data_IF_681690515873
#
_entry.id   IF_681690515873
#
_cell.length_a   1.000
_cell.length_b   1.000
_cell.length_c   1.000
_cell.angle_alpha   90.00
_cell.angle_beta   90.00
_cell.angle_gamma   90.00
#
_symmetry.space_group_name_H-M   'P 1'
#
loop_
_entity.id
_entity.type
_entity.pdbx_description
1 polymer ?
#
# COMPACT_ATOMS: atom_id res chain seq x y z
N UNK A 1 22.00 14.83 9.64
CA UNK A 1 20.43 14.80 9.59
C UNK A 1 19.46 15.45 8.58
N UNK A 2 19.54 14.22 7.70
CA UNK A 2 18.28 14.59 6.26
C UNK A 2 17.32 14.23 7.10
N UNK A 3 16.63 15.32 7.08
CA UNK A 3 14.54 15.39 7.89
C UNK A 3 14.26 14.62 6.84
N UNK A 4 13.98 13.23 7.06
CA UNK A 4 12.84 12.34 6.34
C UNK A 4 11.25 12.38 5.75
N UNK A 5 11.45 13.59 5.52
CA UNK A 5 10.36 14.52 4.34
C UNK A 5 11.20 14.28 3.05
N UNK A 6 11.00 12.87 2.79
CA UNK A 6 11.19 12.92 0.77
C UNK A 6 10.69 13.77 -0.03
N UNK A 7 11.28 14.32 -0.86
CA UNK A 7 10.80 15.28 -1.22
C UNK A 7 9.64 15.48 -2.16
N UNK A 8 8.38 16.01 -1.60
CA UNK A 8 7.16 15.49 -2.22
C UNK A 8 6.94 16.24 -3.46
N UNK A 9 7.64 15.55 -4.60
CA UNK A 9 7.39 16.20 -5.81
C UNK A 9 6.05 16.18 -5.88
N UNK A 10 5.69 16.96 -5.69
CA UNK A 10 4.05 17.37 -5.84
C UNK A 10 3.62 17.89 -7.59
N UNK A 11 5.12 18.15 -8.14
CA UNK A 11 4.94 18.33 -9.32
C UNK A 11 4.62 16.85 -10.27
N UNK A 12 5.50 15.54 -9.63
CA UNK A 12 4.75 14.42 -10.51
C UNK A 12 3.75 13.34 -9.38
N UNK A 13 3.90 13.81 -8.03
CA UNK A 13 2.65 12.55 -7.64
C UNK A 13 1.39 13.66 -7.60
N UNK A 14 0.43 12.45 -8.56
CA UNK A 14 -0.59 13.02 -8.58
C UNK A 14 -1.83 12.68 -7.41
N UNK A 15 -2.71 13.42 -6.86
CA UNK A 15 -4.05 13.29 -6.19
C UNK A 15 -5.05 12.18 -6.54
N UNK A 16 -4.88 11.26 -6.33
CA UNK A 16 -6.26 10.43 -6.94
C UNK A 16 -7.58 9.90 -5.68
N UNK A 17 -8.58 9.84 -6.37
CA UNK A 17 -9.49 9.55 -5.43
C UNK A 17 -10.34 8.22 -5.61
N UNK A 18 -10.93 7.77 -4.80
CA UNK A 18 -11.47 6.34 -4.24
C UNK A 18 -11.97 6.03 -5.54
N UNK A 19 -12.61 6.44 -6.45
CA UNK A 19 -12.83 5.95 -7.64
C UNK A 19 -11.61 5.47 -8.49
N UNK A 20 -10.67 5.78 -8.47
CA UNK A 20 -9.35 5.82 -9.32
C UNK A 20 -8.97 4.23 -8.32
N UNK A 21 -8.99 4.48 -6.93
CA UNK A 21 -7.96 3.47 -6.16
C UNK A 21 -9.27 2.11 -6.19
N UNK A 22 -11.32 2.01 -6.05
CA UNK A 22 -11.22 0.58 -6.90
C UNK A 22 -11.42 0.32 -8.18
N UNK A 23 -11.31 1.02 -9.52
CA UNK A 23 -10.98 0.32 -10.49
C UNK A 23 -9.72 -0.28 -10.83
N UNK A 24 -8.78 0.86 -9.64
CA UNK A 24 -7.18 0.11 -9.48
C UNK A 24 -6.81 -1.26 -8.94
N UNK A 25 -7.28 -1.50 -8.22
CA UNK A 25 -7.51 -2.88 -7.46
C UNK A 25 -8.47 -3.67 -7.45
N UNK A 26 -9.29 -3.06 -8.26
CA UNK A 26 -10.91 -4.21 -8.51
C UNK A 26 -11.66 -4.66 -7.00
N UNK A 27 -11.37 -3.32 -6.00
CA UNK A 27 -12.27 -3.87 -4.72
C UNK A 27 -13.22 -2.50 -4.95
N UNK A 28 -14.09 -3.29 -3.56
CA UNK A 28 -15.24 -2.22 -3.59
C UNK A 28 -14.60 -1.16 -2.57
N UNK A 29 -15.14 0.22 -2.74
CA UNK A 29 -14.96 1.55 -1.85
C UNK A 29 -15.77 1.14 -0.19
N UNK A 30 -16.78 0.48 -0.05
CA UNK A 30 -17.06 -0.09 1.15
C UNK A 30 -15.66 -1.22 2.12
N UNK A 31 -14.98 -1.79 1.32
CA UNK A 31 -13.77 -2.33 2.00
C UNK A 31 -13.13 -1.14 2.30
N UNK A 32 -12.59 -0.40 1.18
CA UNK A 32 -11.22 0.61 1.63
C UNK A 32 -12.04 1.33 2.50
N UNK A 33 -13.34 1.43 2.97
CA UNK A 33 -13.67 2.88 3.90
C UNK A 33 -13.41 1.73 5.50
N UNK A 34 -13.76 0.67 5.49
CA UNK A 34 -13.37 -0.43 6.76
C UNK A 34 -12.13 -0.31 6.87
N UNK A 35 -10.91 -0.24 5.75
CA UNK A 35 -9.56 -0.38 5.93
C UNK A 35 -9.33 1.15 6.60
N UNK A 36 -9.67 1.90 6.27
CA UNK A 36 -9.43 3.63 6.56
C UNK A 36 -9.76 3.70 8.03
N UNK A 37 -10.98 3.21 8.69
CA UNK A 37 -10.98 3.05 10.36
C UNK A 37 -10.68 2.34 10.96
N UNK A 38 -9.85 0.89 10.30
CA UNK A 38 -9.02 0.33 10.87
C UNK A 38 -7.64 0.44 11.32
N UNK A 39 -7.40 1.63 10.32
CA UNK A 39 -5.87 2.10 10.18
C UNK A 39 -4.97 1.67 9.48
N UNK A 40 -5.77 0.38 8.38
CA UNK A 40 -4.97 -0.35 7.66
C UNK A 40 -4.64 0.02 6.08
N UNK A 41 -4.90 1.46 5.78
CA UNK A 41 -4.61 1.71 4.77
C UNK A 41 -5.03 3.46 4.97
N UNK A 42 -4.17 4.46 3.99
CA UNK A 42 -3.80 5.73 4.10
C UNK A 42 -4.49 6.69 4.57
N UNK A 43 -4.71 7.46 5.53
CA UNK A 43 -5.99 8.41 5.45
C UNK A 43 -5.98 9.11 4.76
N UNK A 44 -6.83 9.90 4.03
CA UNK A 44 -7.51 10.44 2.92
C UNK A 44 -7.11 12.23 3.53
N UNK A 45 -6.02 13.01 2.34
CA UNK A 45 -5.86 14.40 2.70
C UNK A 45 -7.25 15.24 2.52
N UNK A 46 -8.21 15.97 3.56
CA UNK A 46 -9.42 16.19 3.13
C UNK A 46 -9.34 17.78 2.23
N UNK A 47 -10.02 17.72 0.80
CA UNK A 47 -10.10 19.20 0.36
C UNK A 47 -11.20 19.25 0.39
N UNK A 48 -11.92 20.01 1.48
CA UNK A 48 -13.67 19.83 1.36
C UNK A 48 -14.11 19.25 1.60
N UNK A 49 -15.15 18.68 0.53
CA UNK A 49 -15.79 17.11 0.70
C UNK A 49 -15.26 16.18 -0.63
N UNK A 50 -14.15 16.63 -0.92
CA UNK A 50 -12.89 15.80 -1.73
C UNK A 50 -12.35 15.32 -0.38
N UNK A 51 -12.47 13.95 -0.82
CA UNK A 51 -10.89 12.76 -0.29
C UNK A 51 -10.43 12.59 -1.00
N UNK A 52 -8.64 13.03 -1.28
CA UNK A 52 -7.75 12.21 -2.03
C UNK A 52 -6.68 11.78 -1.14
N UNK A 53 -5.56 11.15 -1.94
CA UNK A 53 -4.47 10.33 -1.42
C UNK A 53 -3.48 10.27 -2.49
N UNK A 54 -2.15 10.73 -2.07
CA UNK A 54 -1.30 10.39 -3.02
C UNK A 54 -1.31 9.35 -3.82
N UNK A 55 -1.03 9.36 -5.04
CA UNK A 55 -1.05 8.41 -6.32
C UNK A 55 0.43 7.25 -5.45
N UNK A 56 1.35 7.88 -5.01
CA UNK A 56 2.85 6.53 -4.86
C UNK A 56 2.18 6.52 -3.19
N UNK A 57 1.25 7.19 -2.45
CA UNK A 57 0.91 6.04 -1.00
C UNK A 57 0.13 4.73 -1.11
N UNK A 58 -0.79 5.12 -2.19
CA UNK A 58 -1.69 3.61 -2.79
C UNK A 58 -0.88 2.83 -3.38
N UNK A 59 -0.16 2.90 -4.26
CA UNK A 59 1.00 2.28 -4.95
C UNK A 59 1.65 1.48 -4.06
N UNK A 60 2.78 2.13 -3.13
CA UNK A 60 2.96 1.34 -1.70
C UNK A 60 2.55 0.85 -1.39
N UNK A 61 1.01 1.20 -0.64
CA UNK A 61 0.14 -0.25 -0.10
C UNK A 61 -0.10 -1.21 -0.80
N UNK A 62 -0.17 -0.81 -1.66
CA UNK A 62 -0.38 -2.35 -2.93
C UNK A 62 1.01 -2.98 -3.21
N UNK A 63 2.03 -2.64 -3.27
CA UNK A 63 3.54 -3.10 -3.28
C UNK A 63 3.57 -3.99 -1.81
N UNK A 64 3.32 -3.37 -0.54
CA UNK A 64 3.32 -4.19 0.47
C UNK A 64 2.70 -5.36 0.77
N UNK A 65 1.35 -5.16 0.12
CA UNK A 65 0.59 -6.36 -0.16
C UNK A 65 1.05 -7.64 -1.32
N UNK A 66 1.50 -7.15 -1.90
CA UNK A 66 2.39 -7.95 -2.98
C UNK A 66 3.57 -8.67 -2.11
N UNK A 67 4.13 -7.94 -1.76
CA UNK A 67 5.61 -8.28 -0.86
C UNK A 67 5.05 -9.37 0.59
N UNK A 68 4.07 -8.76 0.83
CA UNK A 68 3.38 -9.87 2.23
C UNK A 68 2.54 -11.04 1.38
N UNK A 69 2.20 -11.10 0.48
CA UNK A 69 1.93 -12.33 -0.25
C UNK A 69 2.78 -13.07 -0.88
N UNK A 70 3.77 -12.44 -1.05
CA UNK A 70 4.91 -13.01 -2.16
C UNK A 70 6.07 -13.69 -1.44
N UNK A 71 6.70 -12.98 -0.37
CA UNK A 71 7.37 -12.62 0.73
C UNK A 71 7.28 -13.71 1.86
N UNK A 72 6.43 -14.11 1.97
CA UNK A 72 6.38 -15.33 2.92
C UNK A 72 6.06 -16.41 2.34
N UNK A 73 6.00 -16.65 1.44
CA UNK A 73 6.54 -18.28 0.23
C UNK A 73 7.91 -17.88 -0.04
N UNK A 74 8.73 -17.02 -0.26
CA UNK A 74 10.51 -16.77 -0.46
C UNK A 74 11.21 -17.10 1.27
N UNK A 75 10.48 -17.02 1.95
CA UNK A 75 10.83 -17.50 3.67
C UNK A 75 10.85 -18.42 3.69
N UNK A 76 9.70 -18.74 3.68
CA UNK A 76 8.78 -20.64 4.05
C UNK A 76 9.83 -21.94 3.14
N UNK A 77 9.97 -20.65 1.72
CA UNK A 77 10.87 -22.06 0.64
C UNK A 77 12.38 -22.20 1.37
N UNK A 78 12.59 -20.98 1.96
CA UNK A 78 13.89 -20.61 2.40
C UNK A 78 14.04 -21.68 3.49
N UNK A 79 13.46 -21.53 4.33
CA UNK A 79 13.14 -22.32 6.30
C UNK A 79 13.25 -23.86 5.52
N UNK A 80 12.47 -24.17 4.61
CA UNK A 80 12.20 -25.55 4.34
C UNK A 80 14.14 -25.95 3.25
N UNK A 81 14.27 -25.33 2.66
CA UNK A 81 15.92 -26.03 1.90
C UNK A 81 16.82 -25.93 3.13
N UNK A 82 16.50 -24.85 4.36
CA UNK A 82 17.86 -24.97 5.13
C UNK A 82 17.78 -26.56 5.96
N UNK A 83 16.93 -26.78 6.37
CA UNK A 83 16.19 -28.02 7.01
C UNK A 83 16.59 -29.60 5.57
N UNK A 84 16.18 -29.53 4.49
CA UNK A 84 16.41 -30.16 3.83
C UNK A 84 17.85 -30.72 3.87
N UNK A 85 18.65 -29.86 3.99
CA UNK A 85 19.80 -30.48 3.60
C UNK A 85 20.74 -30.53 4.76
N UNK A 86 20.46 -30.39 6.01
CA UNK A 86 20.67 -30.92 7.21
C UNK A 86 20.37 -32.96 7.74
N UNK A 87 20.08 -32.92 6.26
CA UNK A 87 20.27 -35.02 6.75
C UNK A 87 20.68 -35.54 5.85
#
# INVERSE_FOLDING_TARGET
MSNQLTELNLLEDKLVDMTFITSFTGLTDKWFYKLISEGKFPKPIKLGRSSRWLHSEVHTWVRQRIEQSRGQQQAEISLVKQWAGSR
#
